data_IF_737112955468
#
_entry.id   IF_737112955468
#
_cell.length_a   1.000
_cell.length_b   1.000
_cell.length_c   1.000
_cell.angle_alpha   90.00
_cell.angle_beta   90.00
_cell.angle_gamma   90.00
#
_symmetry.space_group_name_H-M   'P 1'
#
loop_
_entity.id
_entity.type
_entity.pdbx_description
1 polymer ?
#
# COMPACT_ATOMS: atom_id res chain seq x y z
N UNK A 1 24.66 20.58 -21.29
CA UNK A 1 24.91 21.26 -20.11
C UNK A 1 22.89 22.02 -20.07
N UNK A 2 22.46 22.32 -19.10
CA UNK A 2 21.25 22.58 -19.37
C UNK A 2 21.16 24.44 -19.39
N UNK A 3 20.66 25.12 -19.86
CA UNK A 3 20.52 26.24 -20.03
C UNK A 3 18.87 26.80 -20.03
N UNK A 4 18.43 27.58 -19.14
CA UNK A 4 17.37 28.50 -19.24
C UNK A 4 16.99 29.12 -20.74
N UNK A 5 16.13 28.53 -21.40
CA UNK A 5 15.73 29.76 -22.92
C UNK A 5 14.16 30.59 -22.53
N UNK A 6 13.66 30.28 -21.83
CA UNK A 6 12.31 30.78 -21.60
C UNK A 6 12.10 30.71 -20.35
N UNK A 7 11.32 31.78 -19.58
CA UNK A 7 10.28 32.08 -18.44
C UNK A 7 9.15 32.52 -18.82
N UNK A 8 8.36 31.59 -18.66
CA UNK A 8 6.62 32.22 -18.26
C UNK A 8 6.18 32.36 -17.29
N UNK A 9 5.32 33.56 -17.47
CA UNK A 9 5.06 33.82 -16.01
C UNK A 9 3.29 34.18 -15.82
N UNK A 10 2.52 33.42 -15.10
CA UNK A 10 1.28 34.11 -14.97
C UNK A 10 0.53 33.95 -13.87
N UNK A 11 -0.35 35.29 -13.55
CA UNK A 11 -1.31 35.10 -12.10
C UNK A 11 -0.09 34.99 -11.07
N UNK A 12 0.64 35.27 -11.02
CA UNK A 12 2.29 35.32 -10.03
C UNK A 12 2.73 36.31 -9.29
N UNK A 13 2.14 36.55 -8.07
CA UNK A 13 2.61 38.10 -7.70
C UNK A 13 2.11 39.18 -8.05
N UNK A 14 2.84 40.13 -8.89
CA UNK A 14 2.79 41.39 -9.78
C UNK A 14 2.43 41.15 -11.32
N UNK A 15 2.99 39.71 -11.81
CA UNK A 15 2.68 39.25 -13.21
C UNK A 15 1.14 38.91 -13.69
N UNK A 16 -0.02 39.63 -13.61
CA UNK A 16 -0.89 39.21 -13.64
C UNK A 16 -1.54 38.42 -15.17
N UNK A 17 -1.11 38.96 -16.23
CA UNK A 17 -1.11 38.52 -17.22
C UNK A 17 0.14 37.59 -17.32
N UNK A 18 -0.04 36.40 -18.90
CA UNK A 18 1.04 35.65 -19.42
C UNK A 18 2.21 36.93 -20.00
N UNK A 19 3.62 36.80 -18.92
CA UNK A 19 4.31 37.20 -19.23
C UNK A 19 5.39 35.91 -19.86
N UNK A 20 6.01 36.31 -20.81
CA UNK A 20 7.45 35.49 -21.08
C UNK A 20 8.85 36.72 -21.30
N UNK A 21 9.97 35.97 -21.16
CA UNK A 21 10.94 36.46 -21.27
C UNK A 21 12.00 35.18 -21.38
N UNK A 22 12.17 35.71 -22.61
CA UNK A 22 13.35 34.94 -23.71
C UNK A 22 14.24 35.13 -22.93
N UNK A 23 15.18 34.33 -22.37
CA UNK A 23 16.93 34.48 -21.99
C UNK A 23 17.91 33.76 -23.08
N UNK A 24 18.45 34.59 -23.47
CA UNK A 24 19.40 34.50 -24.51
C UNK A 24 21.05 33.73 -24.56
N UNK A 25 21.82 33.18 -24.77
CA UNK A 25 23.14 32.57 -24.71
C UNK A 25 23.66 34.14 -24.34
N UNK A 26 24.99 34.13 -23.11
CA UNK A 26 25.50 35.03 -22.33
C UNK A 26 24.82 36.21 -21.48
N UNK A 27 25.17 37.22 -21.16
CA UNK A 27 24.65 37.88 -20.17
C UNK A 27 23.09 38.66 -20.58
N UNK A 28 22.29 38.30 -19.95
CA UNK A 28 20.98 38.73 -19.93
C UNK A 28 20.56 39.57 -18.71
N UNK A 29 20.45 41.06 -18.81
CA UNK A 29 19.74 42.23 -17.97
C UNK A 29 18.56 42.14 -17.80
N UNK A 30 17.44 42.50 -16.95
CA UNK A 30 16.78 42.97 -16.01
C UNK A 30 16.60 44.12 -15.57
N UNK A 31 16.56 45.33 -16.31
CA UNK A 31 16.36 46.05 -15.28
C UNK A 31 14.96 47.33 -15.29
N UNK A 32 14.50 47.83 -14.31
CA UNK A 32 13.34 49.04 -14.03
C UNK A 32 13.27 49.32 -12.53
N UNK A 33 12.51 50.26 -12.63
CA UNK A 33 12.14 51.15 -11.19
C UNK A 33 11.99 50.17 -9.99
N UNK A 34 11.68 50.57 -8.98
CA UNK A 34 11.80 49.71 -7.92
C UNK A 34 10.22 49.61 -7.12
N UNK A 35 9.86 48.27 -7.25
CA UNK A 35 8.82 48.15 -7.06
C UNK A 35 7.98 47.01 -8.17
N UNK A 36 8.95 47.21 -9.39
CA UNK A 36 7.89 46.59 -10.88
C UNK A 36 7.60 45.38 -11.02
N UNK A 37 8.59 44.59 -9.79
CA UNK A 37 8.47 43.34 -9.86
C UNK A 37 9.52 42.33 -10.48
N UNK A 38 10.98 43.50 -10.23
CA UNK A 38 12.05 42.58 -10.62
C UNK A 38 12.42 41.25 -9.64
N UNK A 39 12.38 41.86 -8.33
CA UNK A 39 12.66 40.07 -7.23
C UNK A 39 11.52 38.90 -7.79
N UNK A 40 10.58 39.53 -8.31
CA UNK A 40 9.47 38.26 -8.58
C UNK A 40 9.44 37.26 -9.79
N UNK A 41 10.50 38.16 -10.67
CA UNK A 41 11.13 37.28 -11.63
C UNK A 41 12.22 35.98 -10.82
N UNK A 42 12.74 36.41 -9.69
CA UNK A 42 13.81 35.29 -9.60
C UNK A 42 13.01 34.30 -8.47
N UNK A 43 11.68 34.81 -8.23
CA UNK A 43 10.86 34.01 -7.18
C UNK A 43 10.39 33.21 -8.27
N UNK A 44 9.99 33.67 -8.91
CA UNK A 44 8.98 32.52 -10.36
C UNK A 44 10.62 31.68 -10.24
N UNK A 45 11.00 32.03 -11.03
CA UNK A 45 12.46 30.76 -10.87
C UNK A 45 12.61 30.08 -10.35
N UNK A 46 12.59 30.15 -8.41
CA UNK A 46 12.77 29.35 -7.79
C UNK A 46 11.75 28.27 -7.20
N UNK A 47 10.59 28.78 -7.73
CA UNK A 47 9.24 28.26 -7.46
C UNK A 47 9.46 26.99 -8.77
N UNK A 48 9.53 27.63 -10.08
CA UNK A 48 9.91 26.80 -10.95
C UNK A 48 10.86 25.50 -10.84
N UNK A 49 11.81 25.36 -10.07
CA UNK A 49 12.79 24.99 -9.66
C UNK A 49 12.45 24.06 -8.85
N UNK A 50 11.41 24.27 -8.11
CA UNK A 50 10.61 23.30 -6.95
C UNK A 50 11.08 23.86 -5.64
N UNK A 51 11.38 24.78 -5.53
CA UNK A 51 11.32 25.66 -4.02
C UNK A 51 9.97 25.53 -2.91
N UNK A 52 9.85 24.95 -1.96
CA UNK A 52 8.26 24.78 -1.36
C UNK A 52 8.29 25.78 -0.38
N UNK A 53 9.11 26.84 -0.04
CA UNK A 53 9.34 27.44 1.44
C UNK A 53 8.83 28.43 1.20
N UNK A 54 7.88 28.89 1.27
CA UNK A 54 6.75 30.18 1.12
C UNK A 54 7.61 31.37 1.53
N UNK A 55 8.27 31.09 2.78
CA UNK A 55 9.63 32.18 3.02
C UNK A 55 10.51 32.81 2.49
N UNK A 56 11.12 31.36 1.89
CA UNK A 56 11.91 31.83 0.59
C UNK A 56 11.14 32.85 -0.46
N UNK A 57 10.03 32.48 -0.55
CA UNK A 57 9.50 33.18 -1.88
C UNK A 57 8.63 34.39 -1.17
N UNK A 58 8.98 34.76 -0.47
CA UNK A 58 8.39 36.10 0.58
C UNK A 58 7.05 36.34 0.54
N UNK A 59 6.75 34.93 0.64
CA UNK A 59 5.24 35.03 1.34
C UNK A 59 5.46 34.36 2.79
N UNK A 60 3.68 34.60 3.50
CA UNK A 60 3.85 33.73 4.53
C UNK A 60 3.04 32.74 3.77
N UNK A 61 2.28 32.43 3.20
CA UNK A 61 1.66 30.83 2.56
C UNK A 61 1.79 31.08 1.31
N UNK A 62 1.85 29.67 0.68
CA UNK A 62 2.11 29.50 -1.13
C UNK A 62 0.80 30.48 -1.58
N UNK A 63 -0.55 30.54 -0.67
CA UNK A 63 -1.21 31.46 -1.79
C UNK A 63 -0.65 32.40 -2.40
N UNK A 64 -0.35 33.41 -1.68
CA UNK A 64 0.56 34.91 -1.43
C UNK A 64 1.30 34.94 -2.68
N UNK A 65 1.57 33.96 -3.29
CA UNK A 65 2.36 33.77 -4.73
C UNK A 65 1.55 34.28 -5.63
N UNK A 66 -0.18 34.13 -5.33
CA UNK A 66 -1.03 34.17 -6.30
C UNK A 66 -1.66 35.68 -6.48
N UNK A 67 -1.43 36.31 -7.69
CA UNK A 67 -2.18 37.78 -7.99
C UNK A 67 -3.28 37.87 -6.51
N UNK A 68 -3.13 39.11 -5.86
CA UNK A 68 -4.24 38.71 -4.95
C UNK A 68 -5.22 39.94 -5.12
N UNK A 69 -4.87 40.77 -6.35
CA UNK A 69 -5.78 41.92 -6.47
C UNK A 69 -5.09 43.28 -6.29
N UNK A 70 -5.45 44.05 -7.08
CA UNK A 70 -5.52 45.65 -6.46
C UNK A 70 -6.93 46.49 -6.92
N UNK A 71 -7.06 47.66 -6.82
CA UNK A 71 -8.55 48.36 -6.55
C UNK A 71 -8.92 48.43 -7.69
N UNK A 72 -8.16 48.08 -9.01
CA UNK A 72 -8.51 48.22 -9.89
C UNK A 72 -8.90 46.74 -10.43
N UNK A 73 -8.57 45.79 -10.29
CA UNK A 73 -7.80 44.47 -10.95
C UNK A 73 -8.66 43.28 -10.06
N UNK A 74 -9.37 42.35 -9.74
CA UNK A 74 -10.05 41.36 -9.33
C UNK A 74 -8.27 40.13 -8.83
N UNK A 75 -8.74 39.63 -7.80
CA UNK A 75 -7.75 38.41 -7.27
C UNK A 75 -7.57 37.32 -8.15
N UNK A 76 -6.90 36.70 -8.61
CA UNK A 76 -7.21 35.15 -9.35
C UNK A 76 -7.04 34.45 -8.70
N UNK A 77 -7.39 33.03 -9.02
CA UNK A 77 -7.12 32.07 -7.87
C UNK A 77 -6.49 31.25 -8.43
N UNK A 78 -5.71 30.83 -9.31
CA UNK A 78 -4.58 30.79 -10.03
C UNK A 78 -3.04 30.91 -10.47
N UNK A 79 -2.32 30.34 -10.04
CA UNK A 79 -0.59 31.62 -10.82
C UNK A 79 -0.15 30.41 -11.24
N UNK A 80 0.66 30.45 -12.68
CA UNK A 80 1.67 29.43 -13.10
C UNK A 80 2.95 29.85 -13.41
N UNK A 81 3.60 29.12 -13.41
CA UNK A 81 5.44 29.41 -13.86
C UNK A 81 5.87 28.31 -14.41
N UNK A 82 6.44 28.66 -15.74
CA UNK A 82 6.72 27.63 -16.85
C UNK A 82 8.20 27.84 -17.07
N UNK A 83 9.19 27.14 -16.62
CA UNK A 83 10.65 26.84 -17.23
C UNK A 83 10.59 26.46 -18.19
N UNK A 84 11.33 26.84 -19.34
CA UNK A 84 12.03 26.39 -20.65
C UNK A 84 13.16 26.06 -20.64
N UNK A 85 13.52 24.46 -20.57
CA UNK A 85 15.52 24.46 -20.30
C UNK A 85 15.38 23.77 -21.42
N UNK A 86 16.68 23.81 -22.20
CA UNK A 86 17.07 23.30 -23.24
C UNK A 86 18.09 22.49 -22.56
N UNK A 87 17.93 20.79 -22.52
CA UNK A 87 18.80 19.81 -22.38
C UNK A 87 19.77 18.99 -23.63
N UNK A 88 19.72 19.67 -24.53
CA UNK A 88 20.77 19.11 -26.04
C UNK A 88 22.21 18.74 -25.29
N UNK A 89 22.41 17.71 -25.32
CA UNK A 89 24.00 17.29 -24.73
C UNK A 89 23.68 16.63 -23.37
N UNK A 90 23.10 16.67 -22.99
CA UNK A 90 22.49 16.16 -21.69
C UNK A 90 22.00 14.45 -22.19
N UNK A 91 22.26 13.88 -20.18
CA UNK A 91 21.81 12.60 -20.23
C UNK A 91 20.28 12.46 -20.40
N UNK A 92 19.88 13.86 -19.86
CA UNK A 92 17.78 14.00 -19.72
C UNK A 92 17.39 13.80 -21.34
N UNK A 93 18.48 14.10 -22.26
CA UNK A 93 17.96 13.94 -23.98
C UNK A 93 17.40 12.69 -24.10
N UNK A 94 18.26 11.74 -23.82
CA UNK A 94 17.61 10.19 -23.95
C UNK A 94 16.56 9.86 -22.93
N UNK A 95 16.72 10.62 -22.11
CA UNK A 95 14.88 10.25 -20.84
C UNK A 95 13.86 10.79 -22.02
N UNK A 96 14.26 11.85 -22.21
CA UNK A 96 12.78 12.98 -22.37
C UNK A 96 12.67 12.88 -23.96
N UNK A 97 13.36 12.72 -24.74
CA UNK A 97 13.50 11.98 -26.58
C UNK A 97 13.34 13.84 -26.43
N UNK A 98 13.56 14.61 -26.36
CA UNK A 98 13.81 16.08 -26.76
C UNK A 98 14.78 16.21 -25.88
N UNK A 99 14.84 17.44 -26.94
CA UNK A 99 16.16 18.54 -27.00
C UNK A 99 15.61 19.87 -25.80
N UNK A 100 14.05 20.15 -25.68
CA UNK A 100 13.82 20.97 -24.99
C UNK A 100 12.76 20.30 -24.12
N UNK A 101 13.15 20.63 -22.32
CA UNK A 101 11.84 20.09 -21.46
C UNK A 101 11.43 21.84 -21.05
N UNK A 102 9.67 21.20 -21.09
CA UNK A 102 8.45 22.26 -19.93
C UNK A 102 8.35 21.87 -18.54
N UNK A 103 9.14 22.60 -18.31
CA UNK A 103 8.69 23.05 -16.27
C UNK A 103 7.98 23.25 -16.14
N UNK A 104 6.34 23.16 -15.63
CA UNK A 104 5.41 24.09 -15.58
C UNK A 104 4.69 23.59 -13.62
N UNK A 105 4.70 24.83 -12.91
CA UNK A 105 4.23 24.83 -12.10
C UNK A 105 2.87 25.49 -11.93
N UNK A 106 2.10 24.84 -11.24
CA UNK A 106 0.81 25.67 -10.91
C UNK A 106 -0.16 25.77 -9.08
N UNK A 107 -0.34 26.63 -9.17
CA UNK A 107 -0.84 27.15 -7.31
C UNK A 107 -2.68 27.00 -7.74
N UNK A 108 -3.66 26.52 -7.13
CA UNK A 108 -4.58 26.25 -6.97
C UNK A 108 -4.74 27.27 -5.47
N UNK A 109 -5.35 28.21 -5.83
CA UNK A 109 -6.00 29.21 -3.96
C UNK A 109 -6.66 28.23 -3.01
N UNK A 110 -6.48 27.65 -2.14
CA UNK A 110 -7.01 26.64 -1.30
C UNK A 110 -6.54 25.52 -1.85
N UNK A 111 -6.44 24.81 -2.61
CA UNK A 111 -6.05 23.49 -3.22
C UNK A 111 -4.54 22.91 -3.67
N UNK A 112 -3.75 23.37 -3.08
CA UNK A 112 -2.17 23.90 -3.29
C UNK A 112 -1.54 23.39 -4.63
N UNK A 113 -0.14 22.64 -4.42
CA UNK A 113 0.28 23.20 -5.68
C UNK A 113 0.49 22.25 -6.79
N UNK A 114 0.45 21.93 -8.35
CA UNK A 114 0.81 21.17 -8.91
C UNK A 114 2.01 20.98 -9.82
N UNK A 115 2.31 19.99 -10.51
CA UNK A 115 3.85 20.12 -11.09
C UNK A 115 3.46 19.22 -12.48
N UNK A 116 4.11 19.69 -13.13
CA UNK A 116 3.81 19.66 -14.95
C UNK A 116 5.57 19.05 -15.69
N UNK A 117 5.99 17.99 -16.18
CA UNK A 117 7.44 17.83 -17.55
C UNK A 117 6.24 17.70 -18.30
N UNK A 118 6.25 18.37 -19.72
CA UNK A 118 6.00 18.50 -21.21
C UNK A 118 4.49 18.17 -21.15
N UNK A 119 3.67 18.78 -20.13
CA UNK A 119 2.52 18.54 -19.62
C UNK A 119 1.67 17.68 -18.95
N UNK A 120 2.93 16.64 -18.72
CA UNK A 120 2.19 15.78 -17.77
C UNK A 120 2.60 15.91 -16.16
N UNK A 121 1.60 15.66 -15.74
CA UNK A 121 1.61 15.74 -14.44
C UNK A 121 2.55 14.24 -13.38
N UNK A 122 3.50 15.42 -12.78
CA UNK A 122 4.67 14.58 -12.05
C UNK A 122 4.90 15.33 -10.18
N UNK A 123 5.35 14.28 -9.79
CA UNK A 123 5.70 14.36 -8.21
C UNK A 123 6.50 15.90 -8.25
N UNK A 124 6.50 16.44 -7.44
CA UNK A 124 7.63 17.67 -7.21
C UNK A 124 8.75 17.41 -6.64
N UNK A 125 8.94 16.01 -6.20
CA UNK A 125 10.21 15.75 -5.71
C UNK A 125 10.73 14.90 -7.21
N UNK A 126 10.38 15.06 -8.30
CA UNK A 126 10.99 14.70 -9.54
C UNK A 126 11.68 16.04 -10.04
N UNK A 127 10.85 16.95 -10.09
CA UNK A 127 11.59 18.10 -10.82
C UNK A 127 12.72 18.50 -9.74
N UNK A 128 12.41 18.38 -8.12
CA UNK A 128 13.78 18.68 -7.36
C UNK A 128 15.11 17.55 -7.46
N UNK A 129 15.10 16.37 -8.13
CA UNK A 129 15.48 15.74 -8.44
C UNK A 129 16.52 15.70 -10.26
N UNK A 130 15.54 16.08 -10.92
CA UNK A 130 16.09 16.18 -12.00
C UNK A 130 17.11 17.70 -12.02
N UNK A 131 16.72 19.11 -11.33
CA UNK A 131 17.57 20.22 -11.27
C UNK A 131 18.49 19.70 -9.99
N UNK A 132 18.38 18.67 -9.21
CA UNK A 132 19.78 18.79 -8.41
C UNK A 132 20.67 17.67 -9.38
N UNK A 133 20.33 17.00 -9.98
CA UNK A 133 21.11 15.64 -11.04
C UNK A 133 21.90 16.90 -11.63
N UNK A 134 21.18 18.13 -11.90
CA UNK A 134 22.01 19.00 -12.92
C UNK A 134 22.64 20.13 -12.00
N UNK A 135 22.80 20.38 -10.86
CA UNK A 135 23.41 21.10 -10.10
C UNK A 135 22.98 22.62 -9.72
N UNK A 136 21.68 22.38 -10.36
CA UNK A 136 20.66 24.17 -10.52
C UNK A 136 19.26 23.82 -9.57
N UNK A 137 19.64 23.64 -8.35
CA UNK A 137 18.18 22.97 -7.56
C UNK A 137 17.80 24.32 -7.14
N UNK A 138 16.53 24.50 -6.79
CA UNK A 138 15.56 25.83 -6.27
C UNK A 138 16.90 26.78 -5.25
N UNK A 139 17.50 26.12 -4.64
CA UNK A 139 18.53 26.66 -3.11
C UNK A 139 19.88 26.51 -3.90
N UNK A 140 19.99 26.27 -5.18
CA UNK A 140 21.60 26.24 -5.66
C UNK A 140 22.32 27.81 -5.36
N UNK A 141 23.47 27.94 -5.35
CA UNK A 141 24.40 28.39 -5.29
C UNK A 141 24.53 29.32 -6.74
N UNK A 142 23.88 28.78 -7.71
CA UNK A 142 23.67 29.29 -8.90
C UNK A 142 22.83 30.56 -8.69
N UNK A 143 21.72 30.47 -7.91
CA UNK A 143 20.93 31.53 -7.35
C UNK A 143 21.17 32.58 -6.41
N UNK A 144 21.72 33.48 -6.94
CA UNK A 144 22.48 34.38 -5.72
C UNK A 144 21.36 35.75 -5.17
N UNK A 145 20.36 35.54 -4.67
CA UNK A 145 19.67 36.65 -4.05
C UNK A 145 20.14 37.66 -3.12
N UNK A 146 19.91 38.70 -3.09
CA UNK A 146 20.52 39.87 -2.05
C UNK A 146 20.36 39.44 -0.66
N UNK A 147 21.68 40.01 -0.10
CA UNK A 147 21.94 39.13 1.05
C UNK A 147 22.65 38.14 1.15
N UNK A 148 22.66 37.17 0.27
CA UNK A 148 22.83 35.62 0.25
C UNK A 148 24.23 35.62 0.51
N UNK A 149 25.28 36.22 -0.05
CA UNK A 149 26.88 36.36 -0.05
C UNK A 149 27.25 36.63 1.06
N UNK A 150 26.60 37.55 2.07
CA UNK A 150 26.85 37.69 3.44
C UNK A 150 26.57 36.56 4.18
N UNK A 151 25.27 35.81 4.12
CA UNK A 151 25.06 34.71 4.70
C UNK A 151 25.70 33.06 4.57
N UNK A 152 26.40 33.42 3.09
CA UNK A 152 27.13 32.30 3.29
C UNK A 152 28.96 32.61 3.31
N UNK A 153 29.34 33.52 3.36
CA UNK A 153 30.62 33.57 4.61
C UNK A 153 30.30 34.07 5.92
N UNK A 154 29.37 34.49 6.68
CA UNK A 154 29.21 34.13 7.99
C UNK A 154 28.42 32.71 8.31
N UNK A 155 28.34 31.77 6.97
CA UNK A 155 27.74 30.40 7.48
C UNK A 155 28.17 29.64 8.71
N UNK A 156 27.97 28.67 9.11
CA UNK A 156 28.37 27.61 10.29
C UNK A 156 29.44 26.77 9.18
N UNK A 157 30.60 25.83 9.85
CA UNK A 157 30.62 24.88 8.97
C UNK A 157 30.37 23.56 8.23
N UNK A 158 28.80 23.19 8.47
CA UNK A 158 28.01 22.45 8.05
C UNK A 158 27.59 22.81 6.90
N UNK A 159 26.71 24.35 7.20
CA UNK A 159 26.27 25.38 5.90
C UNK A 159 27.04 25.42 4.62
N UNK A 160 28.30 25.20 4.76
CA UNK A 160 29.56 25.77 4.02
C UNK A 160 29.96 24.14 3.28
N UNK A 161 29.45 23.23 4.37
CA UNK A 161 29.92 22.08 3.25
C UNK A 161 28.69 21.27 2.30
N UNK A 162 27.66 21.98 3.11
CA UNK A 162 26.34 21.70 1.84
C UNK A 162 26.60 22.36 0.52
N UNK A 163 27.17 23.59 0.43
CA UNK A 163 27.52 24.55 -0.48
C UNK A 163 28.62 23.67 -1.15
N UNK A 164 29.49 23.22 -0.79
CA UNK A 164 30.57 22.72 -1.67
C UNK A 164 30.37 21.63 -2.08
N UNK A 165 28.98 20.39 -1.35
CA UNK A 165 28.76 19.36 -2.14
C UNK A 165 27.79 19.62 -3.06
N UNK A 166 26.92 20.62 -3.34
CA UNK A 166 25.98 21.15 -4.46
C UNK A 166 27.20 21.61 -5.36
N UNK A 167 27.80 22.47 -5.16
CA UNK A 167 28.89 22.68 -6.00
C UNK A 167 29.22 21.99 -6.58
N UNK A 168 29.75 20.71 -6.46
CA UNK A 168 30.32 19.55 -6.58
C UNK A 168 29.46 18.73 -7.18
N UNK A 169 27.87 18.63 -7.39
CA UNK A 169 26.54 18.37 -8.05
C UNK A 169 26.48 16.62 -7.40
N UNK A 170 27.20 16.70 -6.04
CA UNK A 170 26.72 15.46 -5.65
C UNK A 170 25.10 15.40 -4.59
N UNK A 171 24.53 16.01 -4.92
CA UNK A 171 23.31 16.31 -3.55
C UNK A 171 22.65 15.21 -4.05
N UNK A 172 22.24 15.56 -5.54
CA UNK A 172 21.08 14.21 -6.49
C UNK A 172 21.36 12.61 -5.84
N UNK A 173 22.70 12.65 -6.01
CA UNK A 173 23.53 11.16 -5.17
C UNK A 173 23.32 11.05 -4.01
N UNK A 174 23.48 11.93 -2.57
CA UNK A 174 23.14 12.00 -1.78
C UNK A 174 21.75 11.83 -1.28
N UNK A 175 20.90 12.48 -1.84
CA UNK A 175 19.35 12.14 -1.91
C UNK A 175 18.88 10.62 -2.51
N UNK A 176 19.56 10.23 -3.49
CA UNK A 176 19.08 8.70 -3.92
C UNK A 176 19.62 7.62 -3.26
N UNK A 177 21.03 8.03 -2.47
CA UNK A 177 21.67 6.97 -1.26
C UNK A 177 20.74 7.05 0.10
N UNK A 178 20.10 8.42 0.22
CA UNK A 178 19.40 8.51 1.41
C UNK A 178 18.13 7.34 1.11
N UNK A 179 17.32 7.45 -0.11
CA UNK A 179 16.20 6.80 -0.20
C UNK A 179 16.32 5.86 -0.67
N UNK A 180 17.26 5.07 -1.14
CA UNK A 180 18.21 3.38 -1.16
C UNK A 180 18.20 3.11 0.38
N UNK A 181 18.78 3.83 1.35
CA UNK A 181 19.00 3.06 2.64
C UNK A 181 17.55 3.39 3.36
N UNK A 182 16.56 4.30 2.85
CA UNK A 182 15.12 3.95 3.53
C UNK A 182 14.62 2.92 3.23
N UNK A 183 14.71 2.64 1.58
CA UNK A 183 13.81 1.10 1.23
C UNK A 183 14.51 -0.11 2.03
N UNK A 184 15.82 0.19 2.26
CA UNK A 184 16.72 -1.49 2.61
C UNK A 184 16.23 -1.33 4.04
N UNK A 185 16.33 -0.52 4.31
CA UNK A 185 15.76 -0.37 6.06
C UNK A 185 14.30 -1.11 6.36
N UNK A 186 13.39 -0.55 5.46
CA UNK A 186 11.87 -0.74 4.95
C UNK A 186 11.96 -2.48 4.98
N UNK A 187 12.52 -2.72 3.46
CA UNK A 187 12.58 -4.20 3.33
C UNK A 187 13.25 -4.98 4.41
N UNK A 188 14.09 -4.50 5.13
CA UNK A 188 14.53 -5.49 6.56
C UNK A 188 13.55 -5.59 7.47
N UNK A 189 12.96 -4.35 7.91
CA UNK A 189 11.59 -4.48 8.87
C UNK A 189 11.15 -5.58 8.44
N UNK A 190 10.44 -5.38 6.91
CA UNK A 190 9.64 -6.50 6.42
C UNK A 190 10.06 -8.04 6.35
N UNK A 191 10.93 -8.30 5.81
CA UNK A 191 11.83 -9.67 6.00
C UNK A 191 11.59 -10.01 7.71
N UNK A 192 11.98 -9.55 8.94
CA UNK A 192 11.84 -9.94 10.52
C UNK A 192 10.18 -10.11 10.41
N UNK A 193 9.40 -9.62 9.78
CA UNK A 193 8.25 -9.56 10.09
C UNK A 193 8.11 -10.72 9.72
N UNK A 194 7.74 -10.94 8.21
CA UNK A 194 8.25 -12.09 7.60
C UNK A 194 8.39 -13.92 8.45
N UNK A 195 9.80 -13.28 8.84
CA UNK A 195 10.24 -14.45 9.77
C UNK A 195 9.64 -15.10 10.68
N UNK A 196 9.03 -13.70 11.89
CA UNK A 196 8.28 -14.01 13.11
C UNK A 196 6.57 -15.10 12.61
N UNK A 197 5.88 -14.50 11.40
CA UNK A 197 5.22 -15.10 10.66
C UNK A 197 5.21 -16.40 10.36
N UNK A 198 6.36 -16.63 9.92
CA UNK A 198 7.00 -17.81 9.66
C UNK A 198 6.71 -18.56 10.65
N UNK A 199 7.26 -18.45 11.87
CA UNK A 199 7.65 -19.12 13.00
C UNK A 199 6.28 -19.28 13.42
N UNK A 200 5.68 -18.54 13.41
CA UNK A 200 4.20 -18.78 13.94
C UNK A 200 3.19 -19.96 13.18
N UNK A 201 3.42 -20.28 12.33
CA UNK A 201 2.98 -21.11 11.22
C UNK A 201 3.67 -22.40 11.47
N UNK A 202 5.11 -22.31 11.78
CA UNK A 202 5.40 -23.93 11.99
C UNK A 202 4.89 -24.15 13.50
N UNK A 203 5.02 -23.43 14.34
CA UNK A 203 4.59 -23.76 15.61
C UNK A 203 2.74 -24.59 15.64
N UNK A 204 2.14 -23.84 14.81
CA UNK A 204 0.59 -24.13 14.63
C UNK A 204 0.78 -24.92 13.56
N UNK A 205 1.59 -25.68 12.70
CA UNK A 205 1.53 -27.04 12.10
C UNK A 205 2.15 -28.24 13.18
N UNK A 206 2.92 -27.99 13.77
CA UNK A 206 3.80 -28.86 14.76
C UNK A 206 2.27 -29.24 15.93
N UNK A 207 1.58 -28.27 16.13
CA UNK A 207 0.62 -28.42 16.67
C UNK A 207 -0.80 -29.28 16.07
N UNK A 208 -1.12 -29.12 14.77
CA UNK A 208 -2.04 -29.33 13.74
C UNK A 208 -1.37 -30.90 13.29
N UNK A 209 -0.21 -31.38 13.46
CA UNK A 209 0.50 -32.42 12.92
C UNK A 209 0.16 -33.51 14.71
N UNK A 210 0.03 -32.78 16.06
CA UNK A 210 -0.07 -33.90 17.14
C UNK A 210 -1.42 -33.77 16.88
N UNK A 211 -2.46 -33.56 17.04
CA UNK A 211 -3.92 -33.34 16.61
C UNK A 211 -4.45 -34.52 16.06
N UNK A 212 -3.79 -34.12 14.77
CA UNK A 212 -4.14 -34.96 13.46
C UNK A 212 -3.89 -36.85 14.00
N UNK A 213 -2.66 -36.96 14.49
CA UNK A 213 -2.10 -38.32 15.00
C UNK A 213 -3.05 -38.99 15.76
N UNK A 214 -3.04 -37.70 17.25
CA UNK A 214 -4.30 -38.22 18.14
C UNK A 214 -5.81 -38.40 17.33
N UNK A 215 -6.41 -37.67 16.54
CA UNK A 215 -7.44 -37.93 16.23
C UNK A 215 -7.60 -39.32 14.90
N UNK A 216 -6.50 -39.94 14.06
CA UNK A 216 -6.36 -41.09 13.79
C UNK A 216 -6.49 -42.37 14.90
N UNK A 217 -5.41 -42.16 15.71
CA UNK A 217 -5.53 -43.02 17.12
C UNK A 217 -6.77 -43.07 17.62
N UNK A 218 -7.81 -42.12 17.51
CA UNK A 218 -9.05 -42.38 18.21
C UNK A 218 -10.28 -43.15 17.38
N UNK A 219 -10.05 -42.72 15.99
CA UNK A 219 -10.67 -43.33 14.71
C UNK A 219 -10.62 -44.76 15.03
N UNK A 220 -8.85 -45.34 15.10
CA UNK A 220 -9.06 -47.23 15.03
C UNK A 220 -9.30 -47.48 16.28
N UNK A 221 -8.93 -46.62 17.49
CA UNK A 221 -9.69 -47.32 18.73
C UNK A 221 -11.24 -47.10 18.71
N UNK A 222 -11.80 -46.31 18.30
CA UNK A 222 -13.49 -46.71 17.98
C UNK A 222 -14.05 -47.21 17.45
N UNK A 223 -12.95 -47.65 16.05
CA UNK A 223 -13.28 -48.94 14.81
C UNK A 223 -13.34 -50.57 15.82
N UNK A 224 -12.24 -50.05 16.72
CA UNK A 224 -12.07 -51.43 17.25
C UNK A 224 -13.17 -52.24 18.74
N UNK A 225 -13.23 -50.87 19.38
CA UNK A 225 -14.47 -50.62 19.93
C UNK A 225 -16.33 -51.47 19.02
N UNK A 226 -16.39 -50.59 18.11
CA UNK A 226 -17.51 -50.87 17.59
C UNK A 226 -17.21 -52.59 16.83
N UNK A 227 -16.45 -52.87 16.53
CA UNK A 227 -16.20 -54.42 16.30
C UNK A 227 -16.64 -55.27 17.27
N UNK A 228 -15.68 -55.11 18.80
CA UNK A 228 -15.96 -55.87 19.69
C UNK A 228 -17.28 -56.19 20.35
N UNK A 229 -18.12 -54.61 20.23
CA UNK A 229 -19.49 -54.93 20.72
C UNK A 229 -20.00 -55.40 19.96
N UNK A 230 -19.84 -55.63 18.39
CA UNK A 230 -21.17 -56.28 17.24
C UNK A 230 -20.30 -57.49 17.45
N UNK A 231 -19.25 -57.83 18.08
CA UNK A 231 -19.04 -59.57 17.90
C UNK A 231 -19.84 -59.98 19.61
N UNK A 232 -20.09 -59.54 20.38
CA UNK A 232 -20.58 -59.07 21.93
C UNK A 232 -21.94 -59.40 21.28
N UNK A 233 -22.83 -58.66 20.72
CA UNK A 233 -24.15 -58.58 20.35
C UNK A 233 -24.78 -59.87 19.46
N UNK A 234 -23.52 -60.45 18.81
CA UNK A 234 -23.66 -61.55 17.97
C UNK A 234 -23.29 -62.76 18.72
N UNK A 235 -23.13 -62.69 19.61
CA UNK A 235 -22.82 -64.14 20.55
C UNK A 235 -24.18 -64.61 21.42
N UNK A 236 -24.14 -63.35 22.50
CA UNK A 236 -25.71 -62.55 23.13
C UNK A 236 -26.72 -63.29 21.91
N UNK A 237 -26.76 -62.51 21.03
CA UNK A 237 -27.98 -63.12 19.65
C UNK A 237 -28.27 -64.34 19.49
N UNK A 238 -26.96 -64.96 19.27
CA UNK A 238 -27.14 -66.74 19.21
C UNK A 238 -27.52 -67.11 20.26
N UNK A 239 -26.87 -66.98 21.09
CA UNK A 239 -27.18 -67.81 22.79
C UNK A 239 -28.79 -67.65 22.59
N UNK A 240 -29.33 -66.35 22.51
CA UNK A 240 -30.95 -65.70 23.11
C UNK A 240 -31.58 -66.73 21.75
N UNK A 241 -31.30 -66.96 20.65
CA UNK A 241 -31.88 -67.33 19.27
C UNK A 241 -31.89 -68.96 19.68
N UNK A 242 -31.08 -69.92 20.11
CA UNK A 242 -30.87 -71.22 20.58
C UNK A 242 -32.14 -71.02 21.45
N UNK A 243 -32.40 -70.20 22.72
CA UNK A 243 -33.24 -70.48 24.03
C UNK A 243 -34.26 -70.26 23.71
N UNK A 244 -34.78 -69.36 22.38
CA UNK A 244 -36.08 -69.44 21.69
C UNK A 244 -36.38 -70.62 20.59
N UNK A 245 -35.35 -70.82 20.17
CA UNK A 245 -35.98 -72.50 19.66
C UNK A 245 -35.94 -73.66 20.69
N UNK A 246 -35.48 -73.82 21.46
CA UNK A 246 -35.49 -74.25 22.97
C UNK A 246 -37.15 -74.52 23.70
N UNK A 247 -36.98 -73.22 23.79
CA UNK A 247 -38.41 -72.73 24.30
C UNK A 247 -39.78 -73.03 23.56
N UNK A 248 -39.44 -72.80 21.83
CA UNK A 248 -40.57 -73.23 20.93
C UNK A 248 -41.08 -74.39 21.15
N UNK A 249 -40.15 -75.20 20.78
CA UNK A 249 -39.96 -77.07 20.87
C UNK A 249 -40.51 -77.41 22.09
N UNK A 250 -40.36 -76.95 24.02
CA UNK A 250 -41.54 -77.26 24.67
C UNK A 250 -43.09 -76.84 24.96
N UNK A 251 -42.84 -75.46 23.87
CA UNK A 251 -44.27 -75.11 23.66
C UNK A 251 -45.04 -76.12 23.20
N UNK A 252 -44.34 -76.24 21.79
CA UNK A 252 -45.40 -77.60 20.75
C UNK A 252 -45.09 -78.45 21.09
N UNK A 253 -44.56 -79.22 22.07
CA UNK A 253 -44.74 -80.33 22.66
C UNK A 253 -45.99 -80.24 24.22
N UNK A 254 -45.96 -79.30 24.85
CA UNK A 254 -47.07 -78.78 25.58
C UNK A 254 -48.16 -78.57 24.49
N UNK A 255 -48.34 -77.84 24.02
CA UNK A 255 -49.49 -77.61 23.16
C UNK A 255 -50.33 -79.47 22.46
N UNK A 256 -49.45 -80.02 22.10
CA UNK A 256 -49.57 -81.23 21.69
C UNK A 256 -50.55 -82.02 22.80
N UNK A 257 -49.55 -82.39 24.02
CA UNK A 257 -49.98 -82.90 25.17
C UNK A 257 -51.79 -82.23 25.13
N UNK A 258 -51.49 -81.09 25.16
CA UNK A 258 -52.84 -80.34 25.45
C UNK A 258 -53.87 -80.23 24.95
N UNK A 259 -53.86 -80.83 23.53
CA UNK A 259 -54.92 -81.40 22.60
C UNK A 259 -54.90 -82.38 23.13
N UNK A 260 -53.92 -83.65 23.20
CA UNK A 260 -54.35 -84.77 23.46
C UNK A 260 -55.59 -84.95 24.60
N UNK A 261 -55.12 -83.83 25.78
CA UNK A 261 -56.23 -84.05 27.08
C UNK A 261 -57.21 -83.57 26.84
N UNK A 262 -57.45 -82.21 25.53
CA UNK A 262 -58.82 -82.75 25.16
C UNK A 262 -59.59 -82.97 24.47
N UNK A 263 -59.19 -83.81 23.81
CA UNK A 263 -59.33 -85.21 22.97
C UNK A 263 -60.17 -86.23 24.23
N UNK A 264 -59.25 -86.16 25.38
CA UNK A 264 -59.54 -87.28 25.90
C UNK A 264 -60.52 -86.86 27.02
N UNK A 265 -60.72 -85.69 26.92
CA UNK A 265 -62.26 -84.74 27.70
C UNK A 265 -63.09 -84.84 27.01
N UNK A 266 -62.91 -84.18 25.34
CA UNK A 266 -64.03 -84.68 24.65
C UNK A 266 -64.86 -86.01 24.52
N UNK A 267 -64.08 -87.06 24.65
CA UNK A 267 -64.37 -88.74 24.63
C UNK A 267 -65.49 -89.26 26.10
N UNK A 268 -64.78 -88.46 27.25
CA UNK A 268 -64.89 -88.79 28.37
C UNK A 268 -66.68 -87.78 28.49
N UNK A 269 -66.27 -86.68 28.28
CA UNK A 269 -68.29 -86.25 28.13
C UNK A 269 -69.06 -86.61 27.38
N UNK A 270 -68.37 -87.52 26.17
CA UNK A 270 -69.36 -87.97 25.42
C UNK A 270 -69.68 -88.97 25.82
N UNK A 271 -68.89 -90.26 26.35
CA UNK A 271 -69.38 -91.30 27.35
C UNK A 271 -70.15 -90.64 28.81
N UNK A 272 -70.09 -89.47 28.73
CA UNK A 272 -70.97 -89.20 29.99
C UNK A 272 -72.25 -88.84 29.33
N UNK A 273 -72.19 -88.31 28.32
CA UNK A 273 -73.45 -87.66 28.02
C UNK A 273 -74.48 -89.16 27.42
N UNK A 274 -73.32 -89.91 26.78
CA UNK A 274 -74.40 -91.90 26.59
C UNK A 274 -74.77 -92.10 27.88
N UNK A 275 -74.14 -91.80 28.61
CA UNK A 275 -74.93 -92.83 30.36
C UNK A 275 -75.65 -91.74 30.84
N UNK A 276 -76.70 -90.70 30.47
CA UNK A 276 -77.69 -90.11 30.57
C UNK A 276 -79.12 -90.66 29.82
N UNK A 277 -78.78 -91.25 28.97
CA UNK A 277 -80.30 -91.91 28.30
C UNK A 277 -80.21 -93.19 28.90
#
# INVERSE_FOLDING_TARGET
MLSLDKLSIKGFKSFVEPTDFEIKNGLTGIVGPNGCGKSNIVEAIRFGLGEVSAKQLRGKEIDDLIFNGTDNRPSWNIAEVGLFVNIDGSDLENKFQSKQLEIARKIWRGEGTNSFINGKEVRLKDIQLLFADASTSARSTSIVSQGRIGAITQAKPEDRKMVLEEAAGILGLQSRRHDAELRLKGANNNLLRVEDVIQTYEEQLAILKKQAKEAERFRNISTLIKNAEASVFFVKRNELQLILERLNEEKDKIKLKLADFQGDVSIQDQAYEDLKV
#
